data_IF_251964548620
#
_entry.id   IF_251964548620
#
_cell.length_a   1.000
_cell.length_b   1.000
_cell.length_c   1.000
_cell.angle_alpha   90.00
_cell.angle_beta   90.00
_cell.angle_gamma   90.00
#
_symmetry.space_group_name_H-M   'P 1'
#
loop_
_entity.id
_entity.type
_entity.pdbx_description
1 polymer ?
#
# COMPACT_ATOMS: atom_id res chain seq x y z
N UNK A 1 -20.33 2.06 -8.71
CA UNK A 1 -21.86 2.09 -8.21
C UNK A 1 -22.62 0.67 -8.54
N UNK A 2 -22.57 1.12 -10.13
CA UNK A 2 -23.20 -0.03 -10.61
C UNK A 2 -22.62 -1.39 -10.28
N UNK A 3 -21.22 -1.36 -10.63
CA UNK A 3 -20.47 -2.92 -9.91
C UNK A 3 -20.70 -3.39 -9.11
N UNK A 4 -20.73 -2.22 -7.83
CA UNK A 4 -20.98 -2.90 -6.28
C UNK A 4 -22.02 -3.61 -5.97
N UNK A 5 -23.23 -2.90 -6.71
CA UNK A 5 -24.63 -4.22 -7.00
C UNK A 5 -24.28 -5.63 -7.81
N UNK A 6 -23.73 -5.48 -8.64
CA UNK A 6 -23.34 -6.98 -9.18
C UNK A 6 -22.75 -7.85 -8.27
N UNK A 7 -21.59 -7.23 -7.70
CA UNK A 7 -20.67 -8.03 -6.71
C UNK A 7 -21.41 -8.40 -5.54
N UNK A 8 -22.50 -7.74 -4.65
CA UNK A 8 -23.28 -7.82 -3.79
C UNK A 8 -23.95 -8.88 -4.21
N UNK A 9 -24.95 -8.99 -5.22
CA UNK A 9 -25.78 -9.74 -5.60
C UNK A 9 -25.29 -10.95 -5.93
N UNK A 10 -24.14 -11.18 -6.83
CA UNK A 10 -23.39 -12.50 -7.01
C UNK A 10 -22.70 -13.16 -5.72
N UNK A 11 -22.21 -12.32 -4.79
CA UNK A 11 -21.83 -12.62 -2.93
C UNK A 11 -22.99 -13.32 -2.46
N UNK A 12 -24.21 -12.53 -2.63
CA UNK A 12 -25.83 -13.16 -1.88
C UNK A 12 -26.14 -14.59 -2.34
N UNK A 13 -26.14 -14.47 -4.09
CA UNK A 13 -26.20 -15.96 -4.84
C UNK A 13 -25.02 -17.33 -4.35
N UNK A 14 -24.26 -17.09 -4.70
CA UNK A 14 -23.22 -17.80 -4.79
C UNK A 14 -22.25 -17.85 -2.96
N UNK A 15 -22.75 -17.47 -2.00
CA UNK A 15 -21.58 -16.97 -0.84
C UNK A 15 -19.95 -16.54 -1.16
N UNK A 16 -18.93 -16.28 -0.16
CA UNK A 16 -17.60 -16.04 -0.25
C UNK A 16 -16.95 -16.91 -1.24
N UNK A 17 -16.75 -18.27 -1.28
CA UNK A 17 -16.10 -19.07 -2.02
C UNK A 17 -16.86 -19.52 -3.77
N UNK A 18 -18.10 -19.45 -3.21
CA UNK A 18 -18.85 -19.36 -4.79
C UNK A 18 -18.59 -18.09 -5.68
N UNK A 19 -18.90 -17.02 -4.91
CA UNK A 19 -18.62 -15.58 -5.87
C UNK A 19 -16.61 -15.86 -6.20
N UNK A 20 -15.97 -16.04 -5.49
CA UNK A 20 -14.51 -16.08 -5.98
C UNK A 20 -14.57 -17.00 -7.03
N UNK A 21 -15.31 -17.75 -6.93
CA UNK A 21 -15.04 -19.19 -8.03
C UNK A 21 -16.12 -18.43 -9.41
N UNK A 22 -16.96 -17.73 -9.33
CA UNK A 22 -17.57 -17.35 -10.70
C UNK A 22 -16.92 -16.39 -10.71
N UNK A 23 -16.22 -15.12 -10.31
CA UNK A 23 -15.90 -13.81 -10.87
C UNK A 23 -14.19 -14.66 -11.72
N UNK A 24 -13.06 -15.70 -10.26
CA UNK A 24 -11.87 -15.71 -10.98
C UNK A 24 -12.54 -16.87 -12.94
N UNK A 25 -13.66 -17.34 -12.56
CA UNK A 25 -14.07 -18.31 -14.15
C UNK A 25 -14.06 -16.97 -15.07
N UNK A 26 -14.91 -16.29 -14.74
CA UNK A 26 -15.91 -15.22 -15.79
C UNK A 26 -15.25 -14.03 -16.09
N UNK A 27 -14.54 -13.26 -14.97
CA UNK A 27 -13.82 -11.92 -15.59
C UNK A 27 -12.86 -11.60 -15.06
N UNK A 28 -12.27 -11.91 -13.83
CA UNK A 28 -11.67 -11.19 -13.12
C UNK A 28 -10.72 -12.18 -11.81
N UNK A 29 -9.36 -11.93 -12.14
CA UNK A 29 -8.29 -12.80 -10.80
C UNK A 29 -7.88 -12.39 -9.56
N UNK A 30 -9.09 -10.75 -9.40
CA UNK A 30 -8.65 -10.62 -7.47
C UNK A 30 -9.60 -11.30 -6.79
N UNK A 31 -8.64 -12.19 -5.96
CA UNK A 31 -9.45 -13.57 -5.67
C UNK A 31 -9.75 -13.08 -4.21
N UNK A 32 -9.35 -12.43 -3.14
CA UNK A 32 -9.59 -11.50 -1.80
C UNK A 32 -10.84 -10.77 -2.30
N UNK A 33 -10.86 -9.60 -3.00
CA UNK A 33 -11.28 -8.82 -3.18
C UNK A 33 -12.93 -9.68 -3.59
N UNK A 34 -13.17 -10.45 -4.65
CA UNK A 34 -14.60 -11.39 -4.59
C UNK A 34 -14.95 -11.91 -3.66
N UNK A 35 -14.29 -12.48 -2.58
CA UNK A 35 -14.13 -13.13 -1.42
C UNK A 35 -14.82 -12.25 -0.39
N UNK A 36 -14.01 -11.10 0.15
CA UNK A 36 -15.04 -10.26 0.84
C UNK A 36 -15.73 -9.94 0.18
N UNK A 37 -16.20 -9.41 -0.91
CA UNK A 37 -17.93 -9.09 -1.14
C UNK A 37 -18.43 -9.96 -0.88
N UNK A 38 -18.56 -11.45 -1.24
CA UNK A 38 -19.26 -12.20 -0.85
C UNK A 38 -19.60 -12.64 1.09
N UNK A 39 -18.04 -12.26 1.71
CA UNK A 39 -18.24 -12.64 2.91
C UNK A 39 -19.28 -11.03 3.49
N UNK A 40 -19.51 -10.19 2.93
CA UNK A 40 -20.18 -8.71 3.31
C UNK A 40 -21.51 -8.71 2.68
N UNK A 41 -21.52 -9.89 1.65
CA UNK A 41 -22.70 -9.82 1.49
C UNK A 41 -24.45 -10.03 1.83
N UNK A 42 -23.95 -10.60 3.09
CA UNK A 42 -25.67 -10.36 4.13
C UNK A 42 -25.55 -9.03 4.81
N UNK A 43 -24.66 -7.82 4.20
CA UNK A 43 -24.97 -6.91 4.60
C UNK A 43 -25.81 -5.79 3.65
N UNK A 44 -25.86 -6.25 2.58
CA UNK A 44 -26.45 -5.95 1.68
C UNK A 44 -26.15 -3.96 1.31
N UNK A 45 -26.95 -2.98 1.08
CA UNK A 45 -27.11 -1.66 1.12
C UNK A 45 -25.95 -1.15 2.17
N UNK A 46 -25.86 -1.64 3.32
CA UNK A 46 -24.87 -1.10 4.27
C UNK A 46 -23.44 -1.82 4.01
N UNK A 47 -23.02 -2.84 3.31
CA UNK A 47 -22.02 -2.96 2.95
C UNK A 47 -20.65 -2.09 2.86
N UNK A 48 -21.35 -0.93 1.99
CA UNK A 48 -20.45 -0.02 1.53
C UNK A 48 -19.96 0.85 2.85
N UNK A 49 -21.21 1.63 3.80
CA UNK A 49 -20.96 2.54 4.57
C UNK A 49 -20.39 1.62 6.20
N UNK A 50 -20.06 0.45 6.02
CA UNK A 50 -19.71 -0.55 7.15
C UNK A 50 -18.41 -0.94 6.98
N UNK A 51 -17.40 -0.90 5.40
CA UNK A 51 -16.72 -1.01 5.12
C UNK A 51 -15.81 0.09 5.33
N UNK A 52 -16.26 1.53 4.88
CA UNK A 52 -16.15 2.77 5.15
C UNK A 52 -14.85 2.83 6.26
N UNK A 53 -16.65 2.23 7.05
CA UNK A 53 -16.06 3.06 8.80
C UNK A 53 -14.88 1.87 9.32
N UNK A 54 -14.91 1.00 8.73
CA UNK A 54 -14.02 -0.40 9.19
C UNK A 54 -12.58 0.04 8.65
N UNK A 55 -12.35 0.09 7.82
CA UNK A 55 -11.29 1.33 6.60
C UNK A 55 -10.67 2.65 7.33
N UNK A 56 -11.31 2.98 7.69
CA UNK A 56 -10.65 4.69 7.79
C UNK A 56 -10.40 3.82 9.35
N UNK A 57 -11.15 3.44 10.57
CA UNK A 57 -11.07 3.33 11.74
C UNK A 57 -9.40 2.68 11.74
N UNK A 58 -9.00 1.45 11.35
CA UNK A 58 -8.05 0.47 10.63
C UNK A 58 -7.13 1.40 10.53
N UNK A 59 -7.58 2.27 9.51
CA UNK A 59 -6.33 3.14 9.21
C UNK A 59 -5.07 3.98 10.12
N UNK A 60 -6.46 4.68 10.78
CA UNK A 60 -5.99 5.28 12.07
C UNK A 60 -5.30 4.76 13.51
N UNK A 61 -5.45 3.30 13.01
CA UNK A 61 -4.77 2.67 14.73
C UNK A 61 -3.43 1.86 13.69
N UNK A 62 -3.73 1.46 12.55
CA UNK A 62 -2.31 0.80 11.95
C UNK A 62 -1.50 2.31 11.28
N UNK A 63 -1.56 3.73 11.37
CA UNK A 63 -0.46 4.65 11.39
C UNK A 63 -0.16 4.81 12.68
N UNK A 64 -0.96 4.80 14.03
CA UNK A 64 -1.16 5.34 14.73
C UNK A 64 0.02 4.31 15.10
N UNK A 65 -0.32 2.81 15.39
CA UNK A 65 0.99 1.51 15.40
C UNK A 65 1.71 2.13 14.70
N UNK A 66 2.13 1.96 13.70
CA UNK A 66 3.50 2.30 12.57
C UNK A 66 4.06 3.56 13.24
N UNK A 67 4.06 4.16 13.69
CA UNK A 67 4.68 5.71 14.22
C UNK A 67 5.32 5.30 15.44
N UNK A 68 4.18 4.63 16.33
CA UNK A 68 4.74 4.54 17.70
C UNK A 68 5.57 3.27 17.33
N UNK A 69 5.64 2.54 16.56
CA UNK A 69 6.63 1.39 16.19
C UNK A 69 7.78 1.84 15.54
N UNK A 70 7.98 3.06 14.64
CA UNK A 70 9.04 3.87 14.56
C UNK A 70 9.49 4.47 15.71
N UNK A 71 8.83 5.47 16.55
CA UNK A 71 9.48 5.65 17.37
C UNK A 71 10.40 4.63 18.49
N UNK A 72 9.67 3.14 18.66
CA UNK A 72 10.51 2.23 19.42
C UNK A 72 11.42 1.59 18.96
N UNK A 73 11.71 1.74 17.29
CA UNK A 73 12.70 0.56 16.67
C UNK A 73 14.06 2.10 16.81
N UNK A 74 14.11 3.05 17.03
CA UNK A 74 14.78 4.14 16.98
C UNK A 74 15.26 4.31 18.65
N UNK A 75 14.79 3.81 19.52
CA UNK A 75 14.99 4.23 21.02
C UNK A 75 14.83 5.27 21.41
N UNK A 76 14.16 5.99 20.48
CA UNK A 76 13.46 7.62 21.23
C UNK A 76 12.36 7.69 21.87
N UNK A 77 12.32 8.60 22.41
CA UNK A 77 10.84 9.09 23.13
C UNK A 77 9.32 8.81 22.83
N UNK A 78 8.52 8.13 23.56
CA UNK A 78 7.58 7.08 23.17
C UNK A 78 6.56 9.11 23.33
N UNK A 79 6.23 9.28 21.94
CA UNK A 79 5.37 10.39 22.16
C UNK A 79 3.84 10.09 22.63
N UNK A 80 3.04 10.77 23.49
CA UNK A 80 1.62 10.51 23.63
C UNK A 80 0.85 9.99 23.15
N UNK A 81 0.02 8.75 23.13
CA UNK A 81 -1.07 8.28 22.25
C UNK A 81 -1.90 9.00 22.08
N UNK A 82 -2.02 10.21 22.45
CA UNK A 82 -3.28 11.06 22.11
C UNK A 82 -2.30 12.23 20.57
N UNK A 83 -1.24 12.09 20.68
CA UNK A 83 -0.14 12.92 19.79
C UNK A 83 -0.40 12.11 18.28
N UNK A 84 0.18 10.86 19.10
CA UNK A 84 0.18 9.91 17.99
C UNK A 84 -1.09 9.45 16.73
N UNK A 85 -2.43 9.67 17.97
CA UNK A 85 -3.64 9.84 17.21
C UNK A 85 -4.00 10.47 16.27
N UNK A 86 -3.90 12.00 16.80
CA UNK A 86 -4.01 12.93 16.28
C UNK A 86 -3.26 13.29 14.84
N UNK A 87 -2.35 13.20 14.89
CA UNK A 87 -1.28 13.00 13.35
C UNK A 87 -1.66 11.67 12.62
N UNK A 88 -2.15 10.64 13.30
CA UNK A 88 -2.68 9.70 12.35
C UNK A 88 -3.98 9.84 11.73
N UNK A 89 -4.68 10.52 12.05
CA UNK A 89 -6.22 11.29 11.87
C UNK A 89 -5.66 12.01 10.64
N UNK A 90 -4.78 12.99 11.02
CA UNK A 90 -4.77 13.88 10.21
C UNK A 90 -4.09 13.50 8.79
N UNK A 91 -3.11 12.72 9.12
CA UNK A 91 -2.78 12.32 7.47
C UNK A 91 -3.55 11.18 6.71
N UNK A 92 -4.36 10.57 7.48
CA UNK A 92 -6.14 10.02 6.80
C UNK A 92 -6.68 10.77 6.44
N UNK A 93 -7.08 12.07 7.22
CA UNK A 93 -7.71 13.27 6.22
C UNK A 93 -7.26 14.05 5.55
N UNK A 94 -5.98 14.55 5.56
CA UNK A 94 -4.76 14.47 4.42
C UNK A 94 -5.55 13.61 3.18
N UNK A 95 -5.27 12.31 3.32
CA UNK A 95 -5.20 11.71 2.46
C UNK A 95 -6.40 11.31 1.74
N UNK A 96 -7.42 11.40 2.20
CA UNK A 96 -9.23 11.23 1.72
C UNK A 96 -9.11 12.49 1.29
N UNK A 97 -8.74 13.69 1.45
CA UNK A 97 -9.29 14.78 0.68
C UNK A 97 -7.71 15.24 -0.46
N UNK A 98 -7.07 14.76 -0.93
CA UNK A 98 -6.31 14.44 -2.04
C UNK A 98 -6.46 13.48 -3.27
N UNK A 99 -7.73 12.81 -2.75
CA UNK A 99 -8.38 12.12 -3.84
C UNK A 99 -9.18 13.28 -4.68
N UNK A 100 -9.18 12.85 -6.13
CA UNK A 100 -9.76 13.37 -6.81
C UNK A 100 -10.92 13.33 -6.85
N UNK A 101 -11.53 12.22 -6.41
CA UNK A 101 -13.04 12.08 -5.91
C UNK A 101 -13.26 11.84 -4.57
N UNK A 102 -13.49 12.22 -3.48
CA UNK A 102 -13.72 11.90 -2.15
C UNK A 102 -14.86 10.58 -2.22
N UNK A 103 -15.94 10.79 -3.10
CA UNK A 103 -16.33 9.64 -4.08
C UNK A 103 -15.76 8.23 -4.19
N UNK A 104 -14.61 7.95 -4.32
CA UNK A 104 -13.63 7.01 -4.33
C UNK A 104 -13.57 6.22 -3.21
N UNK A 105 -13.26 7.01 -1.68
CA UNK A 105 -13.84 6.06 -0.50
C UNK A 105 -15.00 5.62 -0.04
N UNK A 106 -15.91 6.05 -0.30
CA UNK A 106 -17.43 5.92 0.12
C UNK A 106 -18.05 4.93 -1.13
N UNK A 107 -17.60 4.75 -2.34
CA UNK A 107 -17.89 3.88 -3.02
C UNK A 107 -16.97 2.43 -2.66
N UNK A 108 -17.93 1.09 -2.71
CA UNK A 108 -17.01 -0.20 -1.86
C UNK A 108 -16.29 -0.91 -2.53
N UNK A 109 -16.57 -1.27 -3.61
CA UNK A 109 -15.48 -1.79 -4.77
C UNK A 109 -14.22 -1.11 -4.52
N UNK A 110 -14.75 0.35 -4.93
CA UNK A 110 -13.11 1.66 -4.65
C UNK A 110 -12.23 1.15 -3.61
N UNK A 111 -13.00 1.68 -2.52
CA UNK A 111 -12.46 1.37 -1.24
C UNK A 111 -11.80 0.06 -1.04
N UNK A 112 -11.95 -1.17 -0.94
CA UNK A 112 -11.94 -2.22 -1.00
C UNK A 112 -10.69 -2.85 -2.04
N UNK A 113 -10.52 -2.15 -3.26
CA UNK A 113 -9.98 -2.30 -4.50
C UNK A 113 -8.11 -1.76 -3.75
N UNK A 114 -8.62 -0.55 -3.55
CA UNK A 114 -7.83 0.68 -3.34
C UNK A 114 -7.27 1.04 -1.68
N UNK A 115 -8.08 1.28 -1.28
CA UNK A 115 -7.76 1.75 -0.08
C UNK A 115 -7.35 0.60 1.13
N UNK A 116 -8.62 -0.50 1.26
CA UNK A 116 -7.94 -1.10 2.36
C UNK A 116 -6.77 -1.67 2.04
N UNK A 117 -6.01 -2.24 1.04
CA UNK A 117 -5.11 -2.75 0.81
C UNK A 117 -3.82 -2.14 1.58
N UNK A 118 -4.20 -0.71 1.41
CA UNK A 118 -2.98 0.14 2.05
C UNK A 118 -3.11 -0.23 3.30
N UNK A 119 -4.07 0.24 3.87
CA UNK A 119 -4.60 -0.14 5.45
C UNK A 119 -3.76 -1.38 5.94
N UNK A 120 -4.32 -2.14 5.43
CA UNK A 120 -3.81 -3.91 5.48
C UNK A 120 -2.15 -4.48 5.78
N UNK A 121 -1.28 -3.22 4.80
CA UNK A 121 0.13 -3.22 4.73
C UNK A 121 0.22 -2.79 5.59
N UNK A 122 0.24 -1.65 6.09
CA UNK A 122 0.11 -0.14 7.16
C UNK A 122 0.24 -1.19 8.16
N UNK A 123 -0.41 -1.93 8.35
CA UNK A 123 -0.77 -2.58 10.01
C UNK A 123 0.29 -3.52 9.68
N UNK A 124 0.45 -4.70 9.14
CA UNK A 124 1.27 -5.68 8.78
C UNK A 124 2.68 -4.91 8.59
N UNK A 125 3.41 -3.93 8.12
CA UNK A 125 4.76 -3.22 8.07
C UNK A 125 4.68 -2.78 9.78
N UNK A 126 3.73 -1.74 10.21
CA UNK A 126 3.69 -1.81 11.39
C UNK A 126 3.85 -3.41 12.59
N UNK A 127 3.54 -4.15 12.06
CA UNK A 127 3.48 -5.36 13.30
C UNK A 127 4.96 -5.63 12.93
N UNK A 128 5.21 -5.97 12.02
CA UNK A 128 6.73 -6.23 11.12
C UNK A 128 7.79 -5.78 11.55
N UNK A 129 7.79 -4.32 11.47
CA UNK A 129 8.74 -3.48 12.49
C UNK A 129 9.00 -3.65 14.55
N UNK A 130 7.77 -3.90 14.45
CA UNK A 130 7.39 -3.59 15.89
C UNK A 130 7.82 -5.14 16.81
N UNK A 131 7.61 -6.62 15.49
CA UNK A 131 8.20 -7.56 16.39
C UNK A 131 8.99 -8.31 15.99
N UNK A 132 9.53 -7.83 14.92
CA UNK A 132 10.26 -8.59 13.83
C UNK A 132 11.95 -8.91 14.61
N UNK A 133 12.32 -7.67 14.81
CA UNK A 133 13.78 -7.73 16.09
C UNK A 133 13.47 -7.89 17.34
N UNK A 134 12.56 -8.69 17.92
CA UNK A 134 12.31 -9.35 19.28
C UNK A 134 12.11 -10.94 19.10
N UNK A 135 12.02 -11.34 17.95
CA UNK A 135 11.75 -12.82 17.51
C UNK A 135 13.50 -14.04 17.75
N UNK A 136 13.30 -14.16 18.66
CA UNK A 136 14.77 -14.97 19.20
C UNK A 136 14.44 -16.48 18.65
N UNK A 137 13.40 -16.74 18.58
CA UNK A 137 13.24 -18.36 18.39
C UNK A 137 12.71 -18.95 16.55
N UNK A 138 13.66 -19.75 16.26
CA UNK A 138 13.38 -19.84 14.43
C UNK A 138 12.45 -20.19 14.70
N UNK A 139 11.04 -21.10 15.08
CA UNK A 139 9.90 -21.42 15.27
C UNK A 139 9.07 -20.44 15.15
N UNK A 140 8.93 -19.21 15.87
CA UNK A 140 8.26 -17.94 16.29
C UNK A 140 8.59 -17.17 14.89
N UNK A 141 9.64 -17.33 14.03
CA UNK A 141 10.40 -16.34 13.09
C UNK A 141 9.55 -17.26 11.78
N UNK A 142 9.04 -18.11 11.76
CA UNK A 142 8.68 -19.07 10.42
C UNK A 142 7.29 -18.61 11.05
N UNK A 143 7.09 -18.77 11.90
CA UNK A 143 5.28 -18.52 11.81
C UNK A 143 5.08 -16.83 11.65
N UNK A 144 5.99 -15.85 12.63
CA UNK A 144 5.71 -15.03 11.89
C UNK A 144 5.64 -14.74 10.13
N UNK A 145 6.80 -15.14 9.89
CA UNK A 145 6.73 -15.31 8.19
C UNK A 145 5.50 -15.60 7.50
N UNK A 146 5.21 -16.91 7.47
CA UNK A 146 3.43 -17.42 7.61
C UNK A 146 2.62 -16.33 7.39
N UNK A 147 2.32 -15.85 8.87
CA UNK A 147 1.43 -14.98 8.31
C UNK A 147 1.41 -13.69 8.06
N UNK A 148 2.91 -13.33 7.89
CA UNK A 148 2.93 -11.85 7.14
C UNK A 148 2.80 -12.46 5.81
N UNK A 149 3.10 -13.13 5.38
CA UNK A 149 3.16 -14.10 3.48
C UNK A 149 1.12 -13.84 3.72
N UNK A 150 1.09 -14.71 4.58
CA UNK A 150 -0.68 -14.84 4.18
C UNK A 150 -1.36 -13.68 4.18
N UNK A 151 -0.97 -12.42 4.77
CA UNK A 151 -1.62 -11.10 4.90
C UNK A 151 -1.26 -10.36 3.62
N UNK A 152 0.03 -10.61 3.40
CA UNK A 152 0.84 -9.96 1.97
C UNK A 152 -0.27 -10.60 0.93
N UNK A 153 -0.09 -12.27 1.04
CA UNK A 153 -0.81 -12.20 -0.17
C UNK A 153 -2.63 -12.09 -0.55
N UNK A 154 -3.10 -11.95 0.87
CA UNK A 154 -4.56 -11.64 0.64
C UNK A 154 -4.45 -10.14 0.41
N UNK A 155 -3.25 -9.19 0.28
CA UNK A 155 -3.19 -7.87 0.24
C UNK A 155 -3.02 -7.93 -1.39
N UNK A 156 -2.68 -8.60 -1.84
CA UNK A 156 -2.01 -8.50 -3.28
C UNK A 156 -3.40 -9.13 -4.03
N UNK A 157 -4.05 -10.19 -3.37
CA UNK A 157 -5.39 -10.77 -4.00
C UNK A 157 -6.57 -9.54 -4.20
N UNK A 158 -6.27 -7.93 -3.84
CA UNK A 158 -7.35 -7.43 -3.46
C UNK A 158 -7.40 -6.11 -5.52
N UNK A 159 -6.23 -6.18 -5.51
CA UNK A 159 -5.86 -5.42 -6.75
C UNK A 159 -4.94 -5.52 -7.39
N UNK A 160 -4.45 -6.01 -8.97
CA UNK A 160 -3.97 -6.19 -10.06
C UNK A 160 -3.27 -5.19 -9.76
N UNK A 161 -3.13 -3.87 -10.02
CA UNK A 161 -2.52 -2.83 -9.53
C UNK A 161 -1.79 -2.76 -8.23
N UNK A 162 -2.71 -3.34 -6.91
CA UNK A 162 -1.74 -3.22 -6.22
C UNK A 162 -0.89 -3.99 -5.42
N UNK A 163 -1.10 -5.35 -6.24
CA UNK A 163 0.19 -6.26 -6.33
C UNK A 163 1.19 -5.95 -7.10
N UNK A 164 0.81 -4.96 -8.41
CA UNK A 164 1.82 -4.87 -8.78
C UNK A 164 2.93 -3.62 -8.31
N UNK A 165 1.97 -2.80 -7.39
CA UNK A 165 3.24 -1.32 -6.67
C UNK A 165 3.71 -2.41 -5.40
N UNK A 166 3.17 -3.78 -4.98
CA UNK A 166 3.70 -4.05 -3.65
C UNK A 166 4.85 -4.68 -4.10
N UNK A 167 5.20 -5.58 -5.04
CA UNK A 167 6.32 -6.21 -5.29
C UNK A 167 7.65 -5.04 -5.65
N UNK A 168 7.61 -4.08 -6.29
CA UNK A 168 8.76 -3.11 -5.95
C UNK A 168 9.27 -2.33 -4.91
N UNK A 169 7.68 -2.14 -4.30
CA UNK A 169 7.86 -1.60 -2.72
C UNK A 169 8.93 -2.98 -2.22
N UNK A 170 8.45 -4.34 -2.13
CA UNK A 170 9.27 -4.90 -1.08
C UNK A 170 10.64 -5.50 -1.92
N UNK A 171 11.05 -4.94 -3.21
CA UNK A 171 12.23 -5.06 -3.94
C UNK A 171 13.11 -4.35 -3.86
N UNK A 172 12.35 -2.79 -3.06
CA UNK A 172 13.14 -1.63 -2.43
C UNK A 172 13.57 -1.83 -1.11
N UNK A 173 12.34 -2.54 -0.59
CA UNK A 173 12.70 -2.64 0.86
C UNK A 173 13.73 -3.70 1.51
N UNK A 174 14.43 -4.59 0.41
CA UNK A 174 15.02 -5.81 1.04
C UNK A 174 16.75 -5.33 1.07
N UNK A 175 16.98 -4.19 -0.38
CA UNK A 175 18.55 -3.78 -0.03
C UNK A 175 18.47 -2.34 0.91
N UNK A 176 16.78 -1.80 1.37
CA UNK A 176 16.74 -0.77 2.64
C UNK A 176 17.00 -1.60 3.79
N UNK A 177 16.67 -2.69 4.12
CA UNK A 177 16.75 -3.44 5.22
C UNK A 177 17.87 -3.94 5.08
N UNK A 178 18.56 -4.29 4.56
CA UNK A 178 19.98 -4.65 4.47
C UNK A 178 20.74 -3.98 4.67
N UNK A 179 20.83 -2.19 4.56
CA UNK A 179 21.49 -1.12 4.63
C UNK A 179 21.57 -0.71 5.94
N UNK A 180 20.11 -0.50 6.79
CA UNK A 180 19.70 0.62 7.45
C UNK A 180 19.40 -0.16 8.87
N UNK A 181 19.62 -1.52 8.64
CA UNK A 181 18.59 -2.10 9.70
C UNK A 181 20.09 -3.01 10.67
N UNK A 182 19.80 -3.27 11.85
CA UNK A 182 20.93 -3.38 12.54
C UNK A 182 21.46 -4.89 12.56
N UNK A 183 22.63 -5.30 12.49
CA UNK A 183 22.83 -6.38 12.26
C UNK A 183 22.28 -7.91 12.74
N UNK A 184 21.89 -7.36 14.46
CA UNK A 184 21.01 -8.52 15.41
C UNK A 184 19.56 -8.55 14.99
N UNK A 185 19.19 -7.90 14.42
CA UNK A 185 17.62 -7.10 13.77
C UNK A 185 17.45 -7.89 11.95
N UNK A 186 18.69 -7.88 11.20
CA UNK A 186 18.63 -7.48 9.61
C UNK A 186 18.22 -9.04 9.42
N UNK A 187 18.20 -10.19 10.13
CA UNK A 187 18.26 -11.75 9.58
C UNK A 187 16.34 -11.43 9.38
N UNK A 188 15.87 -11.39 10.64
CA UNK A 188 14.73 -11.41 10.75
C UNK A 188 13.69 -10.62 9.97
N UNK A 189 14.04 -9.30 10.02
CA UNK A 189 13.34 -8.45 9.01
C UNK A 189 13.73 -9.06 7.44
N UNK A 190 14.89 -8.98 6.86
CA UNK A 190 14.74 -9.58 5.87
C UNK A 190 14.09 -11.00 5.38
N UNK A 191 14.28 -11.68 6.09
CA UNK A 191 13.25 -13.17 5.93
C UNK A 191 11.82 -12.12 5.89
N UNK A 192 10.80 -11.78 6.71
CA UNK A 192 9.98 -11.59 6.40
C UNK A 192 9.89 -10.34 5.49
N UNK A 193 10.72 -9.81 5.07
CA UNK A 193 10.30 -8.73 3.55
C UNK A 193 10.39 -10.14 2.53
N UNK A 194 11.89 -11.10 2.73
CA UNK A 194 11.27 -12.16 1.58
C UNK A 194 10.07 -12.76 1.52
N UNK A 195 9.78 -12.84 2.45
CA UNK A 195 8.55 -13.90 2.93
C UNK A 195 7.03 -13.05 1.65
N UNK A 196 7.23 -11.40 2.46
CA UNK A 196 6.18 -10.48 1.91
C UNK A 196 6.34 -10.54 0.36
N UNK A 197 7.91 -10.48 -0.38
CA UNK A 197 8.00 -10.41 -1.78
C UNK A 197 7.56 -12.05 -2.72
N UNK A 198 7.85 -12.60 -1.73
CA UNK A 198 6.92 -14.13 -2.64
C UNK A 198 6.19 -14.45 -2.23
N UNK A 199 5.25 -13.87 -1.23
CA UNK A 199 3.75 -13.91 -1.21
C UNK A 199 3.01 -12.80 -2.41
N UNK A 200 3.48 -11.88 -2.60
CA UNK A 200 3.10 -10.56 -3.81
C UNK A 200 3.04 -11.33 -5.00
N UNK A 201 4.14 -11.95 -5.24
CA UNK A 201 4.73 -12.37 -6.71
C UNK A 201 3.52 -13.92 -6.64
N UNK A 202 3.02 -14.83 -5.83
CA UNK A 202 2.33 -16.02 -5.92
C UNK A 202 1.20 -15.08 -6.04
N UNK A 203 0.78 -14.30 -5.31
CA UNK A 203 -0.31 -13.18 -5.64
C UNK A 203 -0.72 -12.98 -7.01
N UNK A 204 0.35 -12.48 -7.32
CA UNK A 204 0.44 -12.12 -9.04
C UNK A 204 -0.06 -12.82 -9.84
N UNK A 205 0.29 -14.26 -9.86
CA UNK A 205 0.44 -15.40 -10.17
C UNK A 205 -0.82 -15.73 -10.59
N UNK A 206 -1.42 -16.01 -9.18
CA UNK A 206 -2.67 -16.53 -9.14
C UNK A 206 -3.80 -15.58 -9.57
N UNK A 207 -3.68 -14.30 -10.03
CA UNK A 207 -4.65 -13.49 -10.73
C UNK A 207 -4.20 -13.33 -12.00
N UNK A 208 -2.85 -13.79 -12.75
CA UNK A 208 -2.84 -13.39 -13.88
C UNK A 208 -3.20 -15.11 -14.36
N UNK A 209 -3.61 -15.66 -13.76
CA UNK A 209 -3.99 -17.00 -14.46
C UNK A 209 -4.81 -17.87 -14.06
N UNK A 210 -5.94 -16.23 -13.45
CA UNK A 210 -7.44 -16.82 -13.47
C UNK A 210 -8.06 -17.01 -15.05
N UNK A 211 -8.88 -17.89 -15.20
CA UNK A 211 -8.86 -17.97 -16.75
C UNK A 211 -9.89 -16.64 -17.12
N UNK A 212 -10.64 -16.15 -16.34
CA UNK A 212 -11.61 -14.45 -16.50
C UNK A 212 -10.56 -13.70 -17.11
N UNK A 213 -9.17 -13.85 -16.82
CA UNK A 213 -8.48 -12.94 -17.55
C UNK A 213 -8.12 -13.36 -18.78
N UNK A 214 -8.22 -14.44 -19.25
CA UNK A 214 -7.85 -15.12 -20.94
C UNK A 214 -8.95 -14.49 -21.71
N UNK A 215 -10.73 -14.48 -21.22
CA UNK A 215 -11.82 -14.47 -21.64
C UNK A 215 -11.92 -12.76 -21.45
N UNK A 216 -11.10 -12.14 -20.73
CA UNK A 216 -11.97 -10.72 -21.16
C UNK A 216 -10.51 -10.43 -22.36
N UNK A 217 -9.04 -10.71 -22.54
CA UNK A 217 -8.29 -10.86 -23.38
C UNK A 217 -9.06 -11.06 -24.62
N UNK A 218 -9.67 -12.14 -24.54
CA UNK A 218 -10.24 -13.00 -26.34
C UNK A 218 -11.22 -12.15 -26.52
N UNK A 219 -11.87 -11.42 -25.10
CA UNK A 219 -13.23 -10.69 -25.90
C UNK A 219 -13.08 -9.17 -26.22
N UNK A 220 -11.86 -8.61 -26.07
CA UNK A 220 -11.54 -7.23 -26.47
C UNK A 220 -10.82 -7.24 -27.95
N UNK A 221 -12.22 -6.59 -28.71
CA UNK A 221 -12.05 -6.55 -30.15
C UNK A 221 -10.39 -5.70 -30.55
N UNK A 222 -9.80 -6.12 -31.63
CA UNK A 222 -8.58 -5.30 -31.89
C UNK A 222 -9.07 -4.19 -32.70
N UNK A 223 -9.79 -3.41 -32.24
CA UNK A 223 -9.82 -2.05 -32.25
C UNK A 223 -9.21 -1.09 -30.76
N UNK A 224 -9.57 -1.67 -29.27
CA UNK A 224 -8.59 -1.49 -28.79
C UNK A 224 -7.09 -2.21 -28.51
N UNK A 225 -6.47 -2.89 -29.00
CA UNK A 225 -5.46 -3.23 -29.38
C UNK A 225 -4.57 -1.63 -30.07
N UNK A 226 -4.85 -0.77 -29.44
CA UNK A 226 -4.04 0.54 -30.10
C UNK A 226 -2.93 0.09 -29.66
N UNK A 227 -1.81 0.31 -29.98
CA UNK A 227 -0.69 0.54 -29.91
C UNK A 227 -0.06 1.42 -28.61
N UNK A 228 -1.19 1.89 -28.46
CA UNK A 228 -1.66 3.29 -27.11
C UNK A 228 -0.09 3.07 -25.83
N UNK A 229 0.62 2.24 -25.91
CA UNK A 229 2.23 2.42 -24.92
C UNK A 229 3.28 0.94 -25.60
N UNK A 230 3.51 2.05 -27.13
CA UNK A 230 5.08 1.52 -27.09
C UNK A 230 5.71 2.03 -25.67
N UNK A 231 6.51 1.50 -25.09
CA UNK A 231 7.33 1.90 -23.86
C UNK A 231 7.86 3.63 -24.05
N UNK A 232 8.07 3.90 -25.44
CA UNK A 232 8.50 5.13 -26.22
C UNK A 232 7.47 5.89 -25.63
N UNK A 233 6.23 5.93 -25.07
CA UNK A 233 5.30 6.70 -25.22
C UNK A 233 5.01 6.74 -23.55
N UNK A 234 5.54 5.99 -22.92
CA UNK A 234 5.18 5.74 -21.18
C UNK A 234 6.01 7.15 -20.90
N UNK A 235 7.42 7.49 -21.13
CA UNK A 235 7.92 8.73 -20.59
C UNK A 235 7.20 9.87 -21.01
N UNK A 236 6.70 10.67 -22.13
CA UNK A 236 6.19 11.87 -22.27
C UNK A 236 4.96 11.40 -21.81
N UNK A 237 3.96 10.50 -22.14
CA UNK A 237 2.81 10.26 -20.56
C UNK A 237 2.58 10.53 -19.58
N UNK A 238 4.36 10.29 -18.91
CA UNK A 238 4.45 10.48 -17.78
C UNK A 238 4.63 11.99 -17.34
N UNK A 239 5.41 12.53 -18.09
CA UNK A 239 5.83 13.71 -17.96
C UNK A 239 4.72 15.13 -17.86
N UNK A 240 3.66 14.52 -18.87
CA UNK A 240 2.56 15.16 -18.96
C UNK A 240 1.68 14.82 -17.81
N UNK A 241 1.35 13.61 -17.33
CA UNK A 241 0.39 13.62 -15.97
C UNK A 241 1.07 14.10 -14.90
N UNK A 242 2.66 13.87 -14.59
CA UNK A 242 3.36 14.78 -13.43
C UNK A 242 3.24 15.96 -13.54
N UNK A 243 3.17 17.01 -15.02
CA UNK A 243 2.61 18.19 -15.20
C UNK A 243 1.73 18.57 -14.95
N UNK A 244 0.67 17.97 -14.95
CA UNK A 244 -1.18 17.87 -15.37
C UNK A 244 -1.02 17.70 -12.72
N UNK A 245 -0.53 17.14 -12.85
CA UNK A 245 -0.45 17.45 -11.02
C UNK A 245 0.34 18.44 -10.29
N UNK A 246 1.18 18.50 -10.86
CA UNK A 246 1.82 19.90 -10.58
C UNK A 246 1.32 21.56 -10.37
N UNK A 247 0.03 21.32 -11.59
CA UNK A 247 -0.34 22.13 -12.13
C UNK A 247 -2.19 22.52 -11.21
N UNK A 248 -2.29 21.20 -10.62
CA UNK A 248 -3.85 20.69 -10.07
C UNK A 248 -3.47 21.62 -8.68
N UNK A 249 -3.98 22.41 -8.27
CA UNK A 249 -3.74 23.47 -7.12
C UNK A 249 -4.18 22.21 -5.65
N UNK A 250 -5.42 21.73 -5.98
CA UNK A 250 -6.11 21.02 -4.85
C UNK A 250 -5.44 19.98 -4.56
N UNK A 251 -4.84 18.66 -5.19
CA UNK A 251 -4.26 17.67 -4.93
C UNK A 251 -2.53 17.96 -4.72
N UNK A 252 -2.11 19.36 -5.29
CA UNK A 252 -0.55 19.55 -4.33
C UNK A 252 -0.92 19.75 -3.17
N UNK A 253 -2.27 20.62 -2.87
CA UNK A 253 -2.29 20.85 -1.47
C UNK A 253 -2.27 19.88 -0.38
N UNK A 254 -3.22 19.31 -0.78
CA UNK A 254 -3.21 17.66 0.32
C UNK A 254 -1.51 16.97 0.21
N UNK A 255 -0.70 17.17 -1.02
CA UNK A 255 0.50 16.25 -1.18
C UNK A 255 1.53 17.27 -0.41
N UNK A 256 1.16 18.56 -0.71
CA UNK A 256 2.54 19.14 0.24
C UNK A 256 1.54 19.38 1.54
N UNK A 257 0.45 19.68 1.70
CA UNK A 257 0.20 18.99 3.55
C UNK A 257 0.50 17.98 4.16
N UNK A 258 0.47 16.86 3.40
CA UNK A 258 1.34 15.74 3.81
C UNK A 258 2.71 15.61 4.30
N UNK A 259 3.45 16.18 2.97
CA UNK A 259 4.58 16.34 2.90
C UNK A 259 5.18 17.14 4.25
N UNK A 260 4.45 18.29 4.44
CA UNK A 260 4.88 19.35 5.89
C UNK A 260 4.18 18.28 7.13
N UNK A 261 3.35 17.57 7.20
CA UNK A 261 3.18 16.83 8.14
C UNK A 261 4.13 15.75 8.71
N UNK A 262 4.89 15.08 7.29
CA UNK A 262 5.74 14.14 7.58
C UNK A 262 7.25 14.63 7.67
N UNK A 263 7.20 15.84 7.49
CA UNK A 263 8.54 16.92 7.92
C UNK A 263 8.53 17.38 9.24
N UNK A 264 7.54 17.92 9.59
CA UNK A 264 7.06 18.25 11.24
C UNK A 264 7.26 16.66 12.00
N UNK A 265 6.85 15.82 11.44
CA UNK A 265 7.32 14.34 12.10
C UNK A 265 8.67 14.08 12.27
N UNK A 266 9.58 14.57 10.80
CA UNK A 266 10.47 14.50 10.95
C UNK A 266 12.01 15.25 12.00
N UNK A 267 11.21 16.27 12.17
CA UNK A 267 11.68 17.68 12.60
C UNK A 267 11.70 16.66 14.05
N UNK A 268 10.46 17.30 14.52
CA UNK A 268 10.07 16.90 15.52
C UNK A 268 10.61 15.47 16.02
N UNK A 269 10.99 14.55 15.69
CA UNK A 269 11.42 13.16 15.77
C UNK A 269 13.24 13.67 16.02
N UNK A 270 13.98 14.32 15.01
CA UNK A 270 15.03 14.67 15.05
C UNK A 270 15.40 15.47 16.13
N UNK A 271 14.67 16.65 16.25
CA UNK A 271 14.95 17.63 17.65
C UNK A 271 14.52 16.91 18.99
N UNK A 272 14.17 15.92 19.41
CA UNK A 272 13.57 15.05 20.27
C UNK A 272 15.47 14.37 20.33
N UNK A 273 16.12 14.18 19.85
CA UNK A 273 16.89 13.04 19.64
C UNK A 273 18.40 13.63 19.59
N UNK A 274 18.23 14.89 20.14
CA UNK A 274 19.90 15.43 20.73
C UNK A 274 20.14 14.74 21.78
N UNK A 275 21.88 14.10 21.40
CA UNK A 275 22.22 13.67 22.67
C UNK A 275 22.53 13.89 23.62
N UNK A 276 21.76 13.28 24.55
CA UNK A 276 21.84 14.34 25.88
C UNK A 276 23.54 13.82 26.39
N UNK A 277 24.42 13.59 25.91
CA UNK A 277 26.49 13.26 25.90
C UNK A 277 26.65 13.92 24.67
N UNK A 278 27.61 14.88 24.95
CA UNK A 278 28.48 15.57 24.17
C UNK A 278 29.80 14.31 22.95
N UNK A 279 29.31 13.37 23.39
CA UNK A 279 30.96 12.39 23.13
C UNK A 279 30.40 11.68 21.85
N UNK A 280 29.37 10.82 21.32
CA UNK A 280 28.88 10.26 20.39
C UNK A 280 28.56 11.61 19.03
N UNK A 281 29.47 11.11 17.83
CA UNK A 281 29.13 12.10 16.78
C UNK A 281 27.65 10.99 15.84
N UNK A 282 26.46 11.53 16.31
CA UNK A 282 25.57 10.66 15.80
C UNK A 282 25.49 10.69 13.94
N UNK A 283 26.24 9.87 13.80
CA UNK A 283 26.50 9.47 12.14
C UNK A 283 25.21 8.83 11.27
N UNK A 284 24.11 9.42 11.50
CA UNK A 284 22.90 8.79 10.60
C UNK A 284 24.06 8.84 9.04
N UNK A 285 24.25 7.77 8.60
CA UNK A 285 24.42 7.66 7.43
C UNK A 285 23.34 8.55 6.11
N UNK A 286 23.72 9.43 6.02
CA UNK A 286 22.74 10.45 5.06
C UNK A 286 22.26 9.52 3.61
N UNK A 287 23.18 8.48 2.98
CA UNK A 287 22.75 7.90 1.65
C UNK A 287 21.41 7.06 1.47
N UNK A 288 21.10 6.61 2.96
CA UNK A 288 19.70 5.41 2.88
C UNK A 288 18.27 6.27 3.00
N UNK A 289 18.33 7.69 2.88
CA UNK A 289 17.16 8.44 3.28
C UNK A 289 17.14 8.91 1.95
N UNK A 290 18.15 9.26 1.32
CA UNK A 290 18.58 9.99 -0.19
C UNK A 290 18.33 8.86 -0.81
N UNK A 291 18.26 7.42 -0.73
CA UNK A 291 18.32 6.26 -1.95
C UNK A 291 16.73 5.67 -1.66
N UNK A 292 15.84 5.85 -0.61
CA UNK A 292 14.56 5.74 -0.43
C UNK A 292 14.12 6.94 -1.16
N UNK A 293 13.96 8.41 -1.34
CA UNK A 293 13.73 9.14 -1.67
C UNK A 293 13.64 9.00 -2.63
N UNK A 294 15.33 8.63 -4.15
CA UNK A 294 15.32 9.12 -4.82
C UNK A 294 14.60 7.63 -5.18
N UNK A 295 14.93 6.21 -4.40
CA UNK A 295 13.58 5.51 -5.13
C UNK A 295 11.84 5.78 -5.23
N UNK A 296 11.47 6.43 -4.26
CA UNK A 296 10.37 7.24 -4.35
C UNK A 296 10.23 8.24 -5.39
N UNK A 297 11.19 8.86 -5.80
CA UNK A 297 11.24 9.88 -6.69
C UNK A 297 11.09 8.90 -8.30
N UNK A 298 11.95 7.82 -8.42
CA UNK A 298 12.40 7.07 -9.33
C UNK A 298 10.85 5.89 -9.63
N UNK A 299 10.33 5.36 -8.89
CA UNK A 299 9.05 4.44 -8.65
C UNK A 299 7.20 6.07 -8.76
N UNK A 300 7.66 7.03 -8.18
CA UNK A 300 6.79 7.76 -8.87
C UNK A 300 5.87 7.98 -10.30
N UNK A 301 6.88 8.06 -11.16
CA UNK A 301 7.11 8.25 -12.93
C UNK A 301 6.42 6.45 -12.94
N UNK A 302 6.87 5.65 -12.66
CA UNK A 302 6.28 4.07 -12.99
C UNK A 302 5.19 3.56 -12.29
N UNK A 303 4.80 4.25 -11.15
CA UNK A 303 3.36 4.00 -10.71
C UNK A 303 2.15 4.99 -11.40
N UNK A 304 2.64 6.60 -11.74
CA UNK A 304 1.56 7.32 -12.30
C UNK A 304 1.87 7.06 -13.85
N UNK A 305 2.05 6.44 -14.48
CA UNK A 305 1.64 6.32 -15.63
C UNK A 305 1.40 4.61 -16.28
N UNK A 306 1.13 3.38 -14.69
CA UNK A 306 0.25 2.70 -15.35
C UNK A 306 -1.04 3.15 -15.31
N UNK A 307 -1.49 3.83 -16.37
CA UNK A 307 -2.64 3.30 -17.53
C UNK A 307 -1.75 1.66 -17.97
N UNK A 308 -2.08 0.87 -17.41
CA UNK A 308 -1.48 -0.73 -17.83
C UNK A 308 -1.46 -0.59 -19.74
N UNK A 309 -0.71 -1.45 -19.97
CA UNK A 309 -0.84 -1.76 -21.45
C UNK A 309 -1.65 -2.61 -21.62
N UNK A 310 -2.09 -2.76 -20.61
CA UNK A 310 -3.57 -4.10 -20.22
C UNK A 310 -4.45 -3.26 -19.49
N UNK A 311 -4.89 -2.19 -19.17
CA UNK A 311 -5.91 -1.63 -18.41
C UNK A 311 -7.03 -2.57 -18.43
N UNK A 312 -7.64 -3.40 -19.10
CA UNK A 312 -8.36 -4.49 -18.38
C UNK A 312 -7.46 -5.38 -17.92
N UNK A 313 -6.51 -5.98 -18.34
CA UNK A 313 -5.65 -6.71 -17.38
C UNK A 313 -4.85 -5.96 -15.98
N UNK A 314 -4.73 -4.96 -15.61
CA UNK A 314 -4.20 -4.63 -14.49
C UNK A 314 -4.83 -3.11 -13.84
N UNK A 315 -5.78 -2.83 -14.26
CA UNK A 315 -6.97 -1.48 -14.14
C UNK A 315 -6.12 -0.65 -14.11
N UNK A 316 -6.72 1.09 -13.80
CA UNK A 316 -6.09 2.46 -13.94
C UNK A 316 -5.80 2.65 -12.83
N UNK A 317 -4.55 3.42 -12.41
CA UNK A 317 -4.42 3.67 -11.12
C UNK A 317 -4.56 5.47 -10.85
N UNK A 318 -4.67 5.35 -9.35
CA UNK A 318 -5.05 6.50 -8.75
C UNK A 318 -4.20 7.25 -8.35
N UNK A 319 -3.44 8.25 -8.19
CA UNK A 319 -2.62 8.95 -7.76
C UNK A 319 -3.06 8.85 -6.30
N UNK A 320 -3.84 8.46 -5.68
CA UNK A 320 -3.73 8.81 -3.84
C UNK A 320 -2.71 7.55 -3.32
N UNK A 321 -2.93 6.63 -4.46
CA UNK A 321 -1.91 5.04 -3.64
C UNK A 321 -0.62 5.64 -3.63
N UNK A 322 0.22 6.37 -4.91
CA UNK A 322 1.35 7.40 -4.80
C UNK A 322 1.15 7.90 -3.45
N UNK A 323 0.44 8.62 -3.22
CA UNK A 323 0.67 9.63 -1.70
C UNK A 323 0.99 8.60 -0.59
N UNK A 324 -0.02 7.48 -0.58
CA UNK A 324 0.07 6.17 0.21
C UNK A 324 1.75 5.52 0.42
N UNK A 325 1.97 4.96 -0.56
CA UNK A 325 3.24 4.68 -0.75
C UNK A 325 4.33 5.64 -0.34
N UNK A 326 4.47 7.25 -1.06
CA UNK A 326 5.42 8.25 -0.56
C UNK A 326 5.30 8.25 1.08
N UNK A 327 3.79 8.20 1.65
CA UNK A 327 4.02 8.42 3.13
C UNK A 327 4.64 7.20 3.84
N UNK A 328 4.66 6.04 3.20
CA UNK A 328 5.12 5.19 3.73
C UNK A 328 6.20 4.97 4.08
N UNK A 329 6.63 5.02 2.49
CA UNK A 329 8.56 4.83 2.26
C UNK A 329 9.17 6.34 3.17
N UNK A 330 8.80 7.49 3.34
CA UNK A 330 8.50 8.86 4.08
C UNK A 330 8.54 8.34 5.39
N UNK A 331 7.72 7.80 6.03
CA UNK A 331 7.97 7.31 7.47
C UNK A 331 9.07 6.39 7.65
N UNK A 332 9.21 5.36 6.78
CA UNK A 332 10.44 4.96 6.61
C UNK A 332 11.92 5.29 6.69
N UNK A 333 11.73 6.33 5.83
CA UNK A 333 13.34 7.15 5.94
C UNK A 333 13.36 8.30 7.01
N UNK A 334 12.70 8.64 7.53
CA UNK A 334 11.98 9.70 8.66
C UNK A 334 12.45 9.10 9.73
N UNK A 335 12.92 7.52 9.97
CA UNK A 335 12.75 6.96 10.84
C UNK A 335 14.36 6.77 11.27
N UNK A 336 15.53 6.45 10.01
CA UNK A 336 16.61 5.91 9.98
C UNK A 336 17.40 7.75 10.13
#
# INVERSE_FOLDING_TARGET
MGDDFCHLISGQEYGPWGNLLYWRNSLNGSFSFYFLHGLTAPLDTQAASVIVIVIIVAWTIGLAWWINAGHQLFGRYRPPLATVIVVAAAMVWLSVHGLITPLSIYSYSSATRHTLPIVILSIAMAAGCAFAPRIQSIRRLALACAIFALVVFVNAGMSEVFAAEQLPLFTILLPAVYAMTPPESRRNCLLLCRSGWVATLAGLLVMATAPGVAIRLAGSDSSLNSPQASPANLFPNTLEHLQSFFIDTELNTAFIGMLVITLAIMVTVRRSTQPKSIGEPFQLAAPPLLLCLIAQLLLVPLVWTNQSDNPLVFGRFNPAHLVAVCTQLLLLTSLS
#
